data_IF_905389200521
#
_entry.id   IF_905389200521
#
_cell.length_a   1.000
_cell.length_b   1.000
_cell.length_c   1.000
_cell.angle_alpha   90.00
_cell.angle_beta   90.00
_cell.angle_gamma   90.00
#
_symmetry.space_group_name_H-M   'P 1'
#
loop_
_entity.id
_entity.type
_entity.pdbx_description
1 polymer ?
#
# COMPACT_ATOMS: atom_id res chain seq x y z
N UNK A 1 -7.28 -0.62 -5.73
CA UNK A 1 -8.44 -0.22 -5.23
C UNK A 1 -8.30 0.47 -3.92
N UNK A 2 -7.77 0.01 -2.92
CA UNK A 2 -7.76 0.49 -1.22
C UNK A 2 -7.39 1.57 -1.14
N UNK A 3 -6.25 2.07 -2.33
CA UNK A 3 -6.26 3.93 -1.82
C UNK A 3 -7.14 5.01 -2.51
N UNK A 4 -8.01 4.04 -3.62
CA UNK A 4 -9.34 4.84 -4.16
C UNK A 4 -9.22 6.10 -4.48
N UNK A 5 -8.28 6.34 -5.19
CA UNK A 5 -7.57 6.94 -5.99
C UNK A 5 -7.48 8.50 -5.51
N UNK A 6 -6.39 7.75 -3.52
CA UNK A 6 -6.53 9.44 -3.22
C UNK A 6 -4.83 9.64 -3.50
N UNK A 7 -4.34 8.83 -4.16
CA UNK A 7 -2.93 9.06 -4.68
C UNK A 7 -2.93 10.41 -5.67
N UNK A 8 -3.93 10.34 -7.12
CA UNK A 8 -4.50 10.78 -7.65
C UNK A 8 -4.84 12.35 -7.22
N UNK A 9 -5.71 12.31 -6.24
CA UNK A 9 -6.28 13.34 -5.74
C UNK A 9 -4.92 13.96 -4.90
N UNK A 10 -3.74 13.33 -4.38
CA UNK A 10 -2.88 13.79 -3.48
C UNK A 10 -2.12 14.78 -4.49
N UNK A 11 -2.01 14.30 -5.88
CA UNK A 11 -0.80 15.56 -6.84
C UNK A 11 -1.72 16.23 -7.06
N UNK A 12 -3.08 16.26 -7.43
CA UNK A 12 -4.22 17.54 -7.50
C UNK A 12 -3.77 18.57 -6.79
N UNK A 13 -4.30 18.26 -5.85
CA UNK A 13 -4.78 19.16 -4.53
C UNK A 13 -2.98 19.71 -4.07
N UNK A 14 -2.23 19.17 -3.91
CA UNK A 14 -0.96 19.27 -3.77
C UNK A 14 -0.19 20.68 -4.96
N UNK A 15 -0.40 20.42 -6.04
CA UNK A 15 -0.55 21.05 -7.26
C UNK A 15 -0.75 22.40 -7.14
N UNK A 16 -2.17 22.18 -6.95
CA UNK A 16 -3.09 23.60 -6.98
C UNK A 16 -2.22 24.71 -6.11
N UNK A 17 -1.14 24.47 -5.49
CA UNK A 17 -0.89 25.95 -4.80
C UNK A 17 -2.54 26.60 -3.65
N UNK A 18 -3.35 25.88 -3.10
CA UNK A 18 -4.44 26.74 -2.55
C UNK A 18 -4.62 25.79 -1.28
N UNK A 19 -3.68 24.57 -0.95
CA UNK A 19 -3.50 23.89 0.11
C UNK A 19 -2.42 23.77 0.76
N UNK A 20 -1.91 23.74 1.76
CA UNK A 20 -0.31 23.39 1.59
C UNK A 20 -0.01 22.20 1.72
N UNK A 21 0.71 21.63 1.05
CA UNK A 21 1.10 20.14 0.67
C UNK A 21 1.37 19.29 1.53
N UNK A 22 1.98 19.65 2.82
CA UNK A 22 1.47 19.01 3.63
C UNK A 22 1.01 19.04 4.59
N UNK A 23 -0.17 19.52 4.67
CA UNK A 23 -1.86 19.47 4.91
C UNK A 23 -2.17 18.58 4.15
N UNK A 24 -2.18 18.42 2.73
CA UNK A 24 -2.85 17.45 2.11
C UNK A 24 -1.91 15.95 1.95
N UNK A 25 -0.87 15.97 2.14
CA UNK A 25 -0.18 15.00 2.56
C UNK A 25 -0.71 14.38 3.98
N UNK A 26 -0.21 15.04 5.01
CA UNK A 26 -0.46 14.44 6.23
C UNK A 26 -2.39 13.77 6.16
N UNK A 27 -3.38 14.49 5.68
CA UNK A 27 -4.73 14.02 5.37
C UNK A 27 -4.75 13.10 4.46
N UNK A 28 -4.05 12.87 3.41
CA UNK A 28 -3.97 11.68 2.22
C UNK A 28 -3.74 10.27 3.42
N UNK A 29 -2.49 10.28 4.38
CA UNK A 29 -1.84 9.54 4.81
C UNK A 29 -2.93 8.97 5.73
N UNK A 30 -3.23 9.83 7.08
CA UNK A 30 -3.96 9.51 7.29
C UNK A 30 -5.56 8.57 7.12
N UNK A 31 -5.97 9.36 5.90
CA UNK A 31 -7.38 8.61 5.07
C UNK A 31 -6.81 7.22 4.80
N UNK A 32 -5.67 7.56 4.08
CA UNK A 32 -5.67 5.63 3.31
C UNK A 32 -5.23 4.63 4.40
N UNK A 33 -4.41 5.57 5.72
CA UNK A 33 -4.27 4.50 6.56
C UNK A 33 -4.95 4.04 7.69
N UNK A 34 -5.89 4.26 7.95
CA UNK A 34 -7.17 4.25 8.78
C UNK A 34 -8.24 3.70 7.97
N UNK A 35 -8.33 3.73 6.45
CA UNK A 35 -8.96 2.57 6.16
C UNK A 35 -8.24 1.06 5.49
N UNK A 36 -7.43 1.43 5.38
CA UNK A 36 -5.97 0.01 5.30
C UNK A 36 -6.02 -0.75 6.75
N UNK A 37 -6.37 0.06 7.64
CA UNK A 37 -5.64 -0.27 8.93
C UNK A 37 -7.43 -1.15 9.62
N UNK A 38 -8.61 -0.66 8.95
CA UNK A 38 -10.15 -1.10 8.97
C UNK A 38 -10.24 -2.13 7.87
N UNK A 39 -9.69 -2.43 7.03
CA UNK A 39 -9.44 -3.61 5.87
C UNK A 39 -8.46 -4.40 6.39
N UNK A 40 -7.82 -4.18 7.76
CA UNK A 40 -7.18 -5.07 7.91
C UNK A 40 -7.86 -5.90 9.40
N UNK A 41 -8.66 -5.16 9.63
CA UNK A 41 -9.14 -5.83 11.15
C UNK A 41 -10.34 -6.41 10.95
N UNK A 42 -11.03 -5.94 9.63
CA UNK A 42 -12.74 -6.82 9.01
C UNK A 42 -11.88 -7.81 8.35
N UNK A 43 -11.00 -8.01 7.43
CA UNK A 43 -10.53 -9.12 6.84
C UNK A 43 -9.98 -10.35 7.90
N UNK A 44 -8.98 -9.99 8.67
CA UNK A 44 -8.07 -10.80 9.78
C UNK A 44 -9.41 -11.47 10.50
N UNK A 45 -10.47 -10.44 10.80
CA UNK A 45 -11.69 -11.46 11.85
C UNK A 45 -12.80 -12.14 11.24
N UNK A 46 -12.58 -12.15 9.44
CA UNK A 46 -12.99 -12.90 8.86
C UNK A 46 -12.60 -14.00 8.05
N UNK A 47 -10.78 -14.46 8.89
CA UNK A 47 -9.86 -14.85 8.08
C UNK A 47 -10.03 -16.18 7.53
N UNK A 48 -10.48 -17.04 8.82
CA UNK A 48 -11.30 -18.84 8.48
C UNK A 48 -11.71 -18.46 7.16
N UNK A 49 -13.49 -17.85 7.20
CA UNK A 49 -13.97 -18.01 6.33
C UNK A 49 -13.48 -17.70 4.66
N UNK A 50 -12.65 -16.97 4.73
CA UNK A 50 -12.15 -16.02 3.57
C UNK A 50 -11.07 -16.95 3.06
N UNK A 51 -9.71 -17.89 3.52
CA UNK A 51 -9.12 -19.01 3.68
C UNK A 51 -9.74 -20.11 3.30
N UNK A 52 -10.57 -20.43 3.37
CA UNK A 52 -11.21 -21.26 3.53
C UNK A 52 -12.12 -21.20 1.52
N UNK A 53 -12.82 -20.43 1.63
CA UNK A 53 -13.70 -19.79 0.11
C UNK A 53 -12.06 -19.89 -0.68
N UNK A 54 -11.49 -19.24 -0.73
CA UNK A 54 -9.91 -19.16 -1.42
C UNK A 54 -9.15 -20.66 -1.38
N UNK A 55 -9.45 -21.92 -0.78
CA UNK A 55 -8.69 -22.71 -0.84
C UNK A 55 -7.65 -22.80 -0.33
N UNK A 56 -7.56 -22.03 0.75
CA UNK A 56 -6.10 -22.04 2.07
C UNK A 56 -6.71 -22.21 3.06
N UNK A 57 -8.25 -23.20 3.27
CA UNK A 57 -8.29 -23.59 4.91
C UNK A 57 -7.21 -24.14 5.76
N UNK A 58 -6.88 -25.03 5.00
CA UNK A 58 -5.33 -26.12 5.75
C UNK A 58 -4.50 -25.03 6.60
N UNK A 59 -4.02 -23.66 5.58
CA UNK A 59 -3.17 -22.85 5.71
C UNK A 59 -3.33 -21.38 5.97
N UNK A 60 -4.65 -20.79 7.16
CA UNK A 60 -5.15 -19.65 7.09
C UNK A 60 -3.98 -18.16 7.13
N UNK A 61 -2.97 -18.72 7.88
CA UNK A 61 -2.19 -17.86 7.87
C UNK A 61 -1.25 -17.16 6.46
N UNK A 62 -1.17 -18.06 5.81
CA UNK A 62 -0.70 -17.30 4.49
C UNK A 62 -1.61 -16.47 4.18
N UNK A 63 -2.83 -16.77 4.07
CA UNK A 63 -3.90 -15.64 3.72
C UNK A 63 -3.54 -14.29 4.78
N UNK A 64 -3.27 -14.38 5.66
CA UNK A 64 -2.85 -13.56 6.78
C UNK A 64 -1.43 -12.32 6.48
N UNK A 65 -0.96 -13.06 6.05
CA UNK A 65 0.39 -12.53 5.84
C UNK A 65 0.25 -11.41 4.30
N UNK A 66 -0.48 -11.99 3.28
CA UNK A 66 -1.27 -11.41 2.52
C UNK A 66 -1.91 -9.88 2.41
N UNK A 67 -3.02 -10.53 3.30
CA UNK A 67 -3.38 -9.39 3.76
C UNK A 67 -3.08 -8.32 4.26
N UNK A 68 -1.76 -8.53 5.50
CA UNK A 68 -0.91 -7.48 5.63
C UNK A 68 -0.23 -6.81 4.92
N UNK A 69 0.45 -7.35 3.63
CA UNK A 69 1.05 -6.83 2.49
C UNK A 69 0.71 -6.01 1.74
N UNK A 70 -0.95 -6.34 1.55
CA UNK A 70 -1.65 -5.69 0.58
C UNK A 70 -1.89 -4.30 1.61
N UNK A 71 -2.58 -4.50 2.77
CA UNK A 71 -2.75 -3.04 3.48
C UNK A 71 -1.92 -2.33 3.68
N UNK A 72 0.01 -2.84 3.76
CA UNK A 72 1.29 -1.99 3.63
C UNK A 72 1.49 -1.47 2.71
N UNK A 73 1.14 -2.36 1.19
CA UNK A 73 1.80 -1.55 0.04
C UNK A 73 0.38 -0.27 -0.42
N UNK A 74 -0.53 -0.85 0.00
CA UNK A 74 -1.74 0.55 -0.12
C UNK A 74 -1.47 1.53 0.77
N UNK A 75 -0.67 1.72 1.82
CA UNK A 75 -0.34 3.02 2.75
C UNK A 75 0.82 3.56 2.43
N UNK A 76 1.88 2.94 1.89
CA UNK A 76 3.38 3.09 0.63
C UNK A 76 2.60 3.44 -0.58
N UNK A 77 1.67 3.20 -0.84
CA UNK A 77 1.08 4.55 -1.60
C UNK A 77 1.28 5.78 -1.79
N UNK A 78 1.13 6.32 -0.58
CA UNK A 78 1.15 7.45 -0.28
C UNK A 78 2.64 8.54 -0.28
N UNK A 79 3.48 7.80 0.65
CA UNK A 79 4.75 8.37 0.59
C UNK A 79 5.38 8.78 -0.68
N UNK A 80 5.15 6.97 -1.60
CA UNK A 80 5.59 6.75 -2.70
C UNK A 80 5.39 8.12 -3.69
N UNK A 81 3.99 8.31 -3.49
CA UNK A 81 3.49 9.71 -4.31
C UNK A 81 4.18 11.11 -4.13
N UNK A 82 5.07 10.87 -2.56
CA UNK A 82 4.95 11.85 -1.75
C UNK A 82 6.70 12.30 -1.94
N UNK A 83 7.12 11.14 -2.75
CA UNK A 83 8.74 11.00 -2.87
C UNK A 83 8.77 11.70 -4.59
N UNK A 84 7.42 11.12 -5.39
CA UNK A 84 8.02 11.72 -6.62
C UNK A 84 6.85 13.57 -6.79
N UNK A 85 6.13 13.79 -5.71
CA UNK A 85 5.88 14.77 -5.99
C UNK A 85 7.25 15.78 -5.36
N UNK A 86 7.85 15.33 -4.32
CA UNK A 86 9.08 16.15 -4.12
C UNK A 86 10.46 15.89 -5.10
N UNK A 87 10.04 15.63 -6.28
CA UNK A 87 11.35 15.46 -7.49
C UNK A 87 12.37 15.08 -7.08
N UNK A 88 12.05 13.58 -5.94
CA UNK A 88 12.92 13.01 -5.85
C UNK A 88 12.93 11.01 -5.95
N UNK A 89 13.36 11.24 -7.53
CA UNK A 89 12.49 10.09 -8.55
C UNK A 89 13.68 8.66 -7.89
N UNK A 90 14.79 9.54 -8.21
CA UNK A 90 16.37 8.46 -7.79
C UNK A 90 15.67 7.72 -6.38
N UNK A 91 15.09 8.05 -5.57
CA UNK A 91 15.32 7.66 -3.94
C UNK A 91 13.88 6.42 -4.56
N UNK A 92 12.57 7.04 -5.36
CA UNK A 92 11.60 6.17 -5.54
C UNK A 92 12.19 5.28 -6.41
N UNK A 93 12.87 5.44 -7.41
CA UNK A 93 13.41 4.27 -8.23
C UNK A 93 13.74 3.04 -7.56
N UNK A 94 15.14 3.80 -6.40
CA UNK A 94 16.03 3.12 -5.78
C UNK A 94 15.30 1.40 -4.68
N UNK A 95 14.38 2.45 -3.95
CA UNK A 95 13.31 1.67 -3.22
C UNK A 95 12.41 0.32 -3.38
N UNK A 96 12.18 0.88 -4.87
CA UNK A 96 11.43 0.06 -5.75
C UNK A 96 12.40 -1.04 -6.33
N UNK A 97 13.39 -0.48 -6.81
CA UNK A 97 14.27 -1.77 -7.21
C UNK A 97 14.91 -2.57 -6.21
N UNK A 98 15.02 -1.54 -5.15
CA UNK A 98 15.84 -2.58 -3.64
C UNK A 98 14.48 -4.03 -3.70
N UNK A 99 13.09 -3.42 -3.47
CA UNK A 99 12.02 -4.15 -3.16
C UNK A 99 12.33 -5.46 -4.19
N UNK A 100 12.28 -5.24 -5.34
CA UNK A 100 12.42 -6.20 -6.85
C UNK A 100 13.47 -7.35 -6.43
N UNK A 101 14.33 -6.61 -6.12
CA UNK A 101 16.28 -7.77 -6.14
C UNK A 101 15.86 -8.53 -4.70
N UNK A 102 15.45 -7.96 -3.83
CA UNK A 102 15.85 -8.32 -2.61
C UNK A 102 14.54 -9.62 -2.50
N UNK A 103 12.92 -9.52 -2.87
CA UNK A 103 12.03 -10.13 -3.00
C UNK A 103 13.08 -11.51 -3.87
N UNK A 104 13.31 -11.05 -5.32
CA UNK A 104 13.74 -12.17 -6.31
C UNK A 104 14.80 -12.72 -5.94
N UNK A 105 15.82 -11.97 -5.32
CA UNK A 105 17.25 -12.80 -4.73
C UNK A 105 16.55 -13.87 -3.44
N UNK A 106 15.92 -13.37 -2.45
CA UNK A 106 15.30 -14.30 -1.43
C UNK A 106 14.28 -15.54 -1.52
N UNK A 107 13.71 -15.43 -2.82
CA UNK A 107 13.09 -16.47 -3.33
C UNK A 107 13.87 -17.34 -3.98
N UNK A 108 15.04 -16.94 -5.27
CA UNK A 108 15.62 -18.07 -5.66
C UNK A 108 16.84 -18.55 -4.56
N UNK A 109 17.16 -17.64 -3.69
CA UNK A 109 18.07 -18.47 -2.73
C UNK A 109 17.13 -19.55 -2.07
N UNK A 110 15.94 -19.52 -1.63
CA UNK A 110 15.20 -20.20 -0.78
C UNK A 110 14.55 -21.24 -1.95
N UNK A 111 14.52 -21.17 -2.90
CA UNK A 111 13.45 -22.67 -3.63
C UNK A 111 14.79 -23.31 -4.16
N UNK A 112 15.59 -23.01 -4.99
CA UNK A 112 16.49 -23.16 -5.83
C UNK A 112 17.79 -23.23 -4.81
N UNK A 113 18.60 -22.20 -4.02
CA UNK A 113 19.69 -22.57 -2.89
C UNK A 113 19.48 -23.93 -1.76
N UNK A 114 18.40 -23.74 -1.24
CA UNK A 114 17.70 -24.40 -0.37
C UNK A 114 16.88 -25.59 -0.27
N UNK A 115 16.35 -25.61 -2.00
CA UNK A 115 15.55 -26.63 -2.12
C UNK A 115 13.91 -26.22 -1.40
N UNK A 116 13.66 -25.92 -0.49
CA UNK A 116 12.52 -25.72 0.11
C UNK A 116 11.42 -25.58 -1.17
N UNK A 117 10.32 -26.18 -0.37
CA UNK A 117 9.02 -26.61 -0.94
C UNK A 117 8.02 -26.09 -0.04
N UNK A 118 8.06 -25.12 0.69
CA UNK A 118 7.36 -24.62 1.57
C UNK A 118 6.70 -23.04 0.76
N UNK A 119 5.49 -22.77 0.23
CA UNK A 119 5.24 -21.93 -0.31
C UNK A 119 4.44 -20.63 0.55
N UNK A 120 4.72 -21.09 1.50
CA UNK A 120 4.46 -19.73 2.71
C UNK A 120 5.52 -19.40 3.00
N UNK A 121 6.96 -19.34 2.83
CA UNK A 121 7.87 -18.77 3.02
C UNK A 121 8.33 -17.74 1.89
N UNK A 122 7.64 -17.69 0.64
CA UNK A 122 7.50 -17.14 -0.25
C UNK A 122 6.68 -15.68 0.62
N UNK A 123 5.43 -15.54 1.14
CA UNK A 123 4.94 -14.69 1.51
C UNK A 123 5.49 -13.99 2.66
N UNK A 124 6.29 -15.03 3.58
CA UNK A 124 6.93 -14.38 4.37
C UNK A 124 7.75 -13.15 4.16
N UNK A 125 8.77 -13.96 2.84
CA UNK A 125 9.57 -12.92 2.01
C UNK A 125 9.13 -11.68 1.72
N UNK A 126 8.19 -11.78 1.00
CA UNK A 126 7.16 -10.66 0.41
C UNK A 126 6.84 -9.63 2.06
N UNK A 127 6.32 -10.11 2.83
CA UNK A 127 5.98 -9.10 3.90
C UNK A 127 7.35 -8.77 4.61
N UNK A 128 8.24 -9.24 4.78
CA UNK A 128 9.65 -8.73 4.96
C UNK A 128 10.50 -7.94 4.17
N UNK A 129 10.04 -8.15 2.58
CA UNK A 129 10.82 -7.06 2.23
C UNK A 129 9.62 -5.88 2.33
N UNK A 130 8.35 -6.12 1.50
CA UNK A 130 7.77 -4.73 2.17
C UNK A 130 7.99 -3.68 3.77
N UNK A 131 8.11 -4.54 4.54
CA UNK A 131 8.22 -4.05 5.99
C UNK A 131 9.97 -3.51 5.80
N UNK A 132 10.84 -3.95 5.04
CA UNK A 132 11.84 -3.30 4.97
C UNK A 132 11.79 -2.16 4.02
N UNK A 133 11.38 -1.89 3.12
CA UNK A 133 10.77 -0.57 1.99
C UNK A 133 10.36 0.61 3.45
N UNK A 134 9.42 0.02 3.86
CA UNK A 134 8.54 0.73 4.66
C UNK A 134 9.66 1.13 6.07
N UNK A 135 9.98 0.65 6.81
CA UNK A 135 11.37 0.80 7.26
C UNK A 135 12.19 2.19 6.92
N UNK A 136 12.73 1.91 5.08
CA UNK A 136 13.66 2.73 4.19
C UNK A 136 12.52 4.30 4.06
N UNK A 137 11.68 4.10 4.27
CA UNK A 137 10.68 5.50 4.11
C UNK A 137 10.29 6.18 5.61
N UNK A 138 10.94 5.79 7.03
CA UNK A 138 11.00 6.28 7.66
C UNK A 138 10.83 7.75 7.89
N UNK A 139 11.79 8.53 7.09
CA UNK A 139 11.67 9.44 7.04
C UNK A 139 10.76 10.98 6.43
N UNK A 140 9.98 10.07 5.63
CA UNK A 140 9.04 10.42 4.92
C UNK A 140 7.47 10.19 5.95
N UNK A 141 7.63 9.28 6.83
CA UNK A 141 6.41 8.82 7.66
C UNK A 141 6.65 10.12 9.08
N UNK A 142 7.77 10.46 9.76
CA UNK A 142 8.08 10.97 10.69
C UNK A 142 8.63 12.25 10.57
N UNK A 143 8.30 13.11 11.66
CA UNK A 143 9.07 14.45 11.20
C UNK A 143 8.10 15.38 11.01
N UNK A 144 6.87 15.50 10.54
CA UNK A 144 5.75 16.71 10.51
C UNK A 144 4.65 16.86 11.67
N UNK A 145 3.72 17.05 11.31
CA UNK A 145 2.35 17.28 12.34
C UNK A 145 1.46 16.75 11.64
N UNK A 146 1.17 15.34 12.00
CA UNK A 146 -0.34 14.73 11.96
C UNK A 146 -1.30 15.52 11.66
N UNK A 147 -2.56 16.04 10.46
CA UNK A 147 -3.27 17.22 10.74
C UNK A 147 -4.63 15.94 9.51
N UNK A 148 -5.69 16.03 10.09
CA UNK A 148 -6.66 15.47 9.50
C UNK A 148 -7.18 16.89 9.67
N UNK A 149 -7.21 17.29 8.09
CA UNK A 149 -7.97 18.22 7.52
C UNK A 149 -9.51 17.63 7.15
N UNK A 150 -11.03 17.69 7.70
CA UNK A 150 -12.23 16.86 7.33
C UNK A 150 -12.61 17.58 5.84
N UNK A 151 -12.44 19.00 6.07
CA UNK A 151 -12.86 19.53 4.77
C UNK A 151 -12.05 19.35 3.43
N UNK A 152 -10.76 19.17 3.61
CA UNK A 152 -10.13 18.65 2.31
C UNK A 152 -10.03 17.53 2.10
N UNK A 153 -10.42 16.30 3.30
CA UNK A 153 -10.66 15.36 3.17
C UNK A 153 -11.91 15.13 2.02
N UNK A 154 -12.45 15.82 2.63
CA UNK A 154 -14.25 15.62 1.64
C UNK A 154 -14.13 15.94 0.33
N UNK A 155 -13.29 17.07 0.11
CA UNK A 155 -13.48 17.68 -1.37
C UNK A 155 -12.29 17.04 -2.05
N UNK A 156 -10.85 16.24 -1.20
CA UNK A 156 -10.77 15.11 -2.14
C UNK A 156 -11.32 13.59 -2.08
N UNK A 157 -11.82 13.32 -1.57
CA UNK A 157 -12.79 12.25 -1.56
C UNK A 157 -13.77 12.24 -2.64
N UNK A 158 -14.24 13.43 -2.74
CA UNK A 158 -15.69 13.53 -3.76
C UNK A 158 -14.75 13.21 -5.40
N UNK A 159 -13.53 13.83 -5.46
CA UNK A 159 -12.57 14.12 -6.37
C UNK A 159 -12.24 12.27 -6.74
N UNK A 160 -11.44 12.13 -5.91
CA UNK A 160 -11.59 10.75 -5.84
C UNK A 160 -12.11 9.28 -6.12
N UNK A 161 -13.48 9.34 -5.46
CA UNK A 161 -14.70 8.21 -5.81
C UNK A 161 -14.91 8.36 -7.29
N UNK A 162 -14.96 8.99 -8.20
CA UNK A 162 -15.51 8.87 -9.51
C UNK A 162 -14.13 8.34 -10.47
N UNK A 163 -13.11 8.61 -9.73
CA UNK A 163 -11.63 8.28 -10.68
C UNK A 163 -11.58 6.56 -10.12
N UNK A 164 -11.73 6.17 -8.55
CA UNK A 164 -12.33 4.68 -8.32
C UNK A 164 -13.32 4.17 -9.29
N UNK A 165 -14.42 4.47 -9.07
CA UNK A 165 -15.32 4.03 -10.05
C UNK A 165 -14.94 3.54 -11.95
N UNK A 166 -14.45 5.02 -12.47
CA UNK A 166 -13.68 4.01 -13.81
C UNK A 166 -12.52 3.39 -13.58
N UNK A 167 -11.80 3.31 -12.45
CA UNK A 167 -10.88 2.42 -12.30
C UNK A 167 -11.47 0.66 -12.19
N UNK A 168 -12.62 0.79 -11.07
CA UNK A 168 -12.86 -0.68 -11.21
C UNK A 168 -13.62 -1.43 -12.53
N UNK A 169 -14.49 -0.42 -13.24
CA UNK A 169 -14.95 -0.19 -15.05
C UNK A 169 -14.04 -0.68 -15.70
N UNK A 170 -12.68 -0.30 -15.72
CA UNK A 170 -11.92 -0.28 -16.25
C UNK A 170 -11.06 -2.06 -16.25
N UNK A 171 -11.21 -2.18 -14.91
CA UNK A 171 -10.63 -3.75 -14.66
C UNK A 171 -11.70 -4.52 -15.33
N UNK A 172 -13.34 -4.63 -14.69
CA UNK A 172 -14.59 -4.95 -15.43
C UNK A 172 -14.61 -5.95 -17.16
N UNK A 173 -13.82 -4.39 -17.76
CA UNK A 173 -13.91 -4.27 -18.97
C UNK A 173 -13.25 -5.00 -19.60
N UNK A 174 -11.78 -5.85 -18.65
CA UNK A 174 -10.34 -6.52 -19.03
C UNK A 174 -11.12 -8.17 -18.78
N UNK A 175 -12.31 -8.47 -18.32
CA UNK A 175 -12.40 -9.75 -17.62
C UNK A 175 -13.69 -9.83 -19.12
#
# INVERSE_FOLDING_TARGET
>A
LLTYGMETGFFRFANKGVDDPMRVYSTTLLSVGATALLFLIVCLSFLHPIAGFLGYGEHPWYMGMMLIVVAMDAFQAIPFAYLRYKKRPVKFAALKLLFIFASIALNIAYFVGMKGENVGVAFAINLACTSLVMLCMWKELVGFRYVLDRELLRRMLHYSLPILILGIAGILNQV
#
